data_IF_594850403478
#
_entry.id   IF_594850403478
#
_cell.length_a   1.000
_cell.length_b   1.000
_cell.length_c   1.000
_cell.angle_alpha   90.00
_cell.angle_beta   90.00
_cell.angle_gamma   90.00
#
_symmetry.space_group_name_H-M   'P 1'
#
loop_
_entity.id
_entity.type
_entity.pdbx_description
1 polymer ?
#
# COMPACT_ATOMS: atom_id res chain seq x y z
N UNK A 1 54.58 30.27 18.02
CA UNK A 1 53.40 30.41 17.55
C UNK A 1 53.20 30.05 15.93
N UNK A 2 52.41 28.89 16.23
CA UNK A 2 52.66 27.85 14.90
C UNK A 2 51.56 28.63 14.02
N UNK A 3 52.15 28.92 12.65
CA UNK A 3 51.17 29.51 11.93
C UNK A 3 50.15 28.61 11.30
N UNK A 4 50.13 27.41 11.44
CA UNK A 4 49.59 26.02 10.49
C UNK A 4 47.80 25.69 11.53
N UNK A 5 47.61 26.44 12.65
CA UNK A 5 46.61 25.86 13.25
C UNK A 5 45.04 27.31 13.25
N UNK A 6 44.92 27.49 11.87
CA UNK A 6 43.86 28.32 11.66
C UNK A 6 42.60 27.85 10.75
N UNK A 7 42.83 26.83 10.45
CA UNK A 7 41.56 26.36 9.69
C UNK A 7 40.90 24.62 10.04
N UNK A 8 39.69 24.79 10.60
CA UNK A 8 39.31 23.50 10.60
C UNK A 8 39.28 21.74 11.49
N UNK A 9 39.65 23.10 12.89
CA UNK A 9 39.06 21.40 13.51
C UNK A 9 37.56 22.00 13.63
N UNK A 10 37.13 20.46 13.36
CA UNK A 10 36.12 20.05 14.09
C UNK A 10 34.67 20.76 13.52
N UNK A 11 34.09 21.27 12.64
CA UNK A 11 32.82 20.98 12.53
C UNK A 11 32.38 19.60 11.56
N UNK A 12 32.59 18.37 12.52
CA UNK A 12 32.49 17.10 12.42
C UNK A 12 30.61 16.87 11.87
N UNK A 13 30.26 16.97 11.15
CA UNK A 13 28.74 16.30 10.83
C UNK A 13 28.73 14.79 11.28
N UNK A 14 28.74 14.53 12.67
CA UNK A 14 29.03 13.07 13.32
C UNK A 14 27.57 13.03 14.43
N UNK A 15 27.40 14.31 15.05
CA UNK A 15 26.42 13.53 16.41
C UNK A 15 25.22 13.73 15.66
N UNK A 16 24.83 14.61 14.65
CA UNK A 16 23.00 14.52 13.89
C UNK A 16 22.82 13.95 12.87
N UNK A 17 23.92 12.88 12.73
CA UNK A 17 23.78 12.08 11.02
C UNK A 17 23.17 10.86 11.65
N UNK A 18 24.37 10.44 12.81
CA UNK A 18 24.43 9.36 13.45
C UNK A 18 22.79 8.95 14.04
N UNK A 19 21.82 9.97 14.32
CA UNK A 19 20.84 9.96 14.75
C UNK A 19 19.53 9.83 13.64
N UNK A 20 20.00 10.14 12.53
CA UNK A 20 18.78 10.03 11.38
C UNK A 20 18.90 8.86 10.67
N UNK A 21 20.26 8.30 10.79
CA UNK A 21 20.07 7.09 10.33
C UNK A 21 19.33 5.91 10.51
N UNK A 22 19.23 5.38 11.76
CA UNK A 22 18.55 4.68 12.37
C UNK A 22 17.14 4.74 12.06
N UNK A 23 16.67 6.12 12.41
CA UNK A 23 15.03 6.35 11.76
C UNK A 23 14.76 6.45 10.52
N UNK A 24 15.65 6.58 9.87
CA UNK A 24 15.18 6.34 7.87
C UNK A 24 15.39 4.99 8.03
N UNK A 25 15.87 4.48 8.20
CA UNK A 25 16.25 3.03 7.86
C UNK A 25 14.56 2.25 9.08
N UNK A 26 14.06 2.59 10.11
CA UNK A 26 12.68 2.05 11.06
C UNK A 26 11.69 2.42 9.74
N UNK A 27 11.46 4.17 9.45
CA UNK A 27 10.34 4.29 8.56
C UNK A 27 10.54 3.59 6.81
N UNK A 28 11.71 3.57 6.86
CA UNK A 28 11.93 2.50 5.30
C UNK A 28 11.11 1.07 5.10
N UNK A 29 11.60 0.74 6.81
CA UNK A 29 11.06 -0.99 6.84
C UNK A 29 9.37 -0.72 6.74
N UNK A 30 8.86 -0.01 7.74
CA UNK A 30 7.23 0.30 7.75
C UNK A 30 6.66 0.61 6.55
N UNK A 31 7.32 1.92 5.61
CA UNK A 31 6.73 2.01 4.23
C UNK A 31 6.99 0.66 3.09
N UNK A 32 8.38 -0.22 3.65
CA UNK A 32 8.29 -1.63 2.37
C UNK A 32 6.47 -2.62 3.22
N UNK A 33 6.60 -2.75 4.27
CA UNK A 33 5.64 -3.36 4.69
C UNK A 33 4.33 -3.34 3.89
N UNK A 34 4.02 -1.83 4.55
CA UNK A 34 3.01 -1.12 3.76
C UNK A 34 2.58 -1.54 2.26
N UNK A 35 3.77 -1.13 1.41
CA UNK A 35 3.39 -1.22 0.00
C UNK A 35 3.45 -2.86 -0.26
N UNK A 36 3.99 -3.58 0.25
CA UNK A 36 3.37 -5.45 0.16
C UNK A 36 2.01 -5.26 0.55
N UNK A 37 1.44 -5.02 1.68
CA UNK A 37 0.19 -5.19 2.20
C UNK A 37 -0.71 -4.69 1.34
N UNK A 38 -0.58 -3.33 0.65
CA UNK A 38 -1.63 -2.63 -0.43
C UNK A 38 -1.45 -3.54 -1.90
N UNK A 39 -0.28 -3.93 -2.43
CA UNK A 39 -0.13 -4.54 -3.18
C UNK A 39 -0.59 -6.14 -3.65
N UNK A 40 -0.53 -6.74 -2.06
CA UNK A 40 -1.62 -8.40 -1.76
C UNK A 40 -2.39 -8.00 -2.15
N UNK A 41 -3.40 -6.83 -1.50
CA UNK A 41 -4.47 -6.55 -1.43
C UNK A 41 -5.01 -6.36 -2.95
N UNK A 42 -4.47 -5.14 -3.71
CA UNK A 42 -4.81 -5.16 -4.86
C UNK A 42 -4.72 -6.30 -5.85
N UNK A 43 -3.99 -7.49 -5.88
CA UNK A 43 -3.85 -8.51 -6.39
C UNK A 43 -5.06 -9.21 -6.16
N UNK A 44 -5.68 -9.17 -4.75
CA UNK A 44 -7.04 -9.96 -4.28
C UNK A 44 -8.16 -9.32 -5.20
N UNK A 45 -8.03 -7.96 -5.28
CA UNK A 45 -9.04 -7.30 -5.85
C UNK A 45 -9.12 -7.73 -7.41
N UNK A 46 -7.91 -7.78 -7.92
CA UNK A 46 -8.10 -8.17 -9.64
C UNK A 46 -8.55 -9.47 -9.78
N UNK A 47 -7.73 -10.38 -8.93
CA UNK A 47 -8.52 -11.97 -9.25
C UNK A 47 -10.05 -11.88 -9.16
N UNK A 48 -10.71 -11.05 -7.90
CA UNK A 48 -11.92 -11.09 -7.99
C UNK A 48 -12.98 -10.24 -9.01
N UNK A 49 -12.04 -9.19 -10.15
CA UNK A 49 -13.07 -8.98 -11.29
C UNK A 49 -12.84 -9.57 -11.77
N UNK A 50 -11.65 -10.60 -12.53
CA UNK A 50 -11.54 -11.72 -13.48
C UNK A 50 -12.69 -12.49 -13.06
N UNK A 51 -12.75 -12.92 -11.89
CA UNK A 51 -13.62 -14.00 -11.72
C UNK A 51 -15.14 -13.57 -11.65
N UNK A 52 -14.95 -12.62 -11.46
CA UNK A 52 -16.61 -12.04 -11.73
C UNK A 52 -17.21 -12.05 -13.42
N UNK A 53 -16.33 -12.48 -14.34
CA UNK A 53 -16.59 -12.76 -15.64
C UNK A 53 -17.03 -14.17 -15.84
N UNK A 54 -16.16 -14.96 -14.94
CA UNK A 54 -16.57 -16.57 -15.19
C UNK A 54 -16.94 -16.73 -14.03
N UNK A 55 -18.29 -16.90 -13.83
CA UNK A 55 -19.18 -17.46 -12.46
C UNK A 55 -18.81 -19.01 -12.43
N UNK A 56 -18.04 -19.67 -13.23
CA UNK A 56 -17.98 -21.11 -12.66
C UNK A 56 -16.90 -21.15 -11.63
N UNK A 57 -16.03 -19.93 -11.91
CA UNK A 57 -14.52 -20.25 -11.03
C UNK A 57 -14.86 -19.70 -9.70
N UNK A 58 -16.63 -18.90 -9.09
CA UNK A 58 -17.01 -18.96 -7.66
C UNK A 58 -16.77 -19.82 -7.02
N UNK A 59 -17.54 -21.20 -7.68
CA UNK A 59 -17.10 -22.47 -6.57
C UNK A 59 -15.67 -22.71 -5.86
N UNK A 60 -15.04 -22.68 -6.14
CA UNK A 60 -13.85 -22.86 -5.88
C UNK A 60 -13.28 -22.76 -5.08
N UNK A 61 -12.27 -23.15 -3.89
CA UNK A 61 -11.90 -23.06 -2.48
C UNK A 61 -11.18 -21.45 -2.60
N UNK A 62 -10.34 -21.30 -3.26
CA UNK A 62 -9.56 -20.46 -3.83
C UNK A 62 -10.32 -18.57 -4.00
N UNK A 63 -11.34 -19.17 -4.41
CA UNK A 63 -11.80 -17.80 -5.35
C UNK A 63 -13.03 -17.34 -3.66
N UNK A 64 -13.43 -18.49 -3.19
CA UNK A 64 -14.37 -18.54 -1.75
C UNK A 64 -13.42 -17.86 -0.63
N UNK A 65 -12.46 -18.07 -0.82
CA UNK A 65 -11.32 -17.20 -0.05
C UNK A 65 -11.06 -15.91 -0.59
N UNK A 66 -10.55 -15.79 -1.48
CA UNK A 66 -10.46 -14.20 -2.13
C UNK A 66 -11.77 -13.49 -1.93
N UNK A 67 -12.91 -13.98 -2.32
CA UNK A 67 -14.01 -13.50 -2.04
C UNK A 67 -14.60 -12.92 -0.36
N UNK A 68 -14.33 -14.18 0.35
CA UNK A 68 -14.43 -13.80 2.18
C UNK A 68 -13.61 -12.23 2.16
N UNK A 69 -12.11 -12.08 1.95
CA UNK A 69 -11.53 -11.09 2.36
C UNK A 69 -12.02 -9.84 1.75
N UNK A 70 -12.72 -9.85 0.13
CA UNK A 70 -12.75 -8.72 -0.49
C UNK A 70 -13.57 -8.30 -0.83
N UNK A 71 -15.16 -9.01 -0.33
CA UNK A 71 -16.36 -8.82 -0.43
C UNK A 71 -16.92 -7.87 0.53
N UNK A 72 -16.65 -7.79 2.31
CA UNK A 72 -16.59 -6.81 2.85
C UNK A 72 -15.97 -5.19 2.44
N UNK A 73 -15.35 -5.54 1.77
CA UNK A 73 -14.77 -4.13 1.37
C UNK A 73 -15.93 -3.92 0.06
N UNK A 74 -15.53 -4.64 -1.26
CA UNK A 74 -16.51 -4.53 -2.06
C UNK A 74 -17.92 -4.14 -2.01
N UNK A 75 -18.66 -4.23 -0.61
CA UNK A 75 -19.97 -4.46 -0.72
C UNK A 75 -20.22 -2.77 0.31
N UNK A 76 -19.20 -2.67 0.57
CA UNK A 76 -19.05 -0.90 0.55
C UNK A 76 -19.34 -0.01 -0.17
N UNK A 77 -19.00 -0.18 -1.49
CA UNK A 77 -18.50 0.32 -2.95
C UNK A 77 -19.78 -0.10 -3.71
N UNK A 78 -20.63 -1.22 -3.61
CA UNK A 78 -21.61 -1.72 -4.44
C UNK A 78 -23.01 -1.36 -3.59
N UNK A 79 -23.06 -0.32 -2.37
CA UNK A 79 -24.02 0.51 -2.37
C UNK A 79 -23.90 1.58 -2.79
N UNK A 80 -22.78 2.27 -3.39
CA UNK A 80 -22.82 2.88 -4.48
C UNK A 80 -22.78 3.14 -5.97
N UNK A 81 -22.25 1.81 -6.19
CA UNK A 81 -22.25 1.40 -7.55
C UNK A 81 -22.83 -0.18 -7.42
N UNK A 82 -24.41 -0.15 -7.73
CA UNK A 82 -24.09 -1.43 -7.75
C UNK A 82 -24.24 -2.60 -9.10
N UNK A 83 -23.74 -3.23 -8.88
CA UNK A 83 -23.50 -4.32 -10.39
C UNK A 83 -24.52 -4.06 -11.72
N UNK A 84 -23.61 -3.57 -12.60
CA UNK A 84 -24.29 -3.71 -13.84
C UNK A 84 -24.98 -5.43 -14.53
N UNK A 85 -25.83 -5.28 -14.83
CA UNK A 85 -26.73 -6.43 -15.00
C UNK A 85 -25.82 -8.14 -14.45
N UNK A 86 -26.01 -7.71 -12.53
CA UNK A 86 -25.85 -8.78 -12.00
C UNK A 86 -24.81 -9.73 -12.08
N UNK A 87 -23.94 -9.70 -12.84
CA UNK A 87 -22.63 -10.39 -13.08
C UNK A 87 -21.33 -9.16 -13.42
N UNK A 88 -21.51 -8.13 -13.55
CA UNK A 88 -20.10 -7.15 -13.83
C UNK A 88 -19.82 -6.36 -12.87
N UNK A 89 -19.23 -6.74 -11.74
CA UNK A 89 -19.19 -6.05 -10.54
C UNK A 89 -17.92 -4.41 -11.27
N UNK A 90 -18.54 -3.31 -11.01
CA UNK A 90 -18.26 -2.43 -11.56
C UNK A 90 -17.13 -1.58 -10.12
N UNK A 91 -17.84 -1.82 -8.93
CA UNK A 91 -17.45 -1.36 -7.48
C UNK A 91 -15.62 -1.66 -7.21
N UNK A 92 -15.08 -2.93 -7.98
CA UNK A 92 -13.69 -3.02 -7.99
C UNK A 92 -13.16 -1.82 -8.63
N UNK A 93 -13.23 -0.91 -9.40
CA UNK A 93 -12.41 0.33 -9.99
C UNK A 93 -12.25 1.26 -9.23
N UNK A 94 -13.43 1.09 -8.45
CA UNK A 94 -13.59 2.55 -6.85
C UNK A 94 -12.44 1.82 -6.05
N UNK A 95 -12.46 0.67 -5.69
CA UNK A 95 -12.33 0.05 -4.85
C UNK A 95 -10.43 0.62 -5.11
N UNK A 96 -9.88 0.18 -6.41
CA UNK A 96 -8.50 0.21 -6.23
C UNK A 96 -8.34 1.49 -6.58
N UNK A 97 -9.49 2.37 -6.87
CA UNK A 97 -9.03 4.38 -6.82
C UNK A 97 -8.79 4.59 -5.31
N UNK A 98 -9.78 3.96 -4.32
CA UNK A 98 -9.69 4.66 -3.19
C UNK A 98 -8.47 3.92 -2.21
N UNK A 99 -7.96 2.72 -2.74
CA UNK A 99 -6.61 1.78 -2.21
C UNK A 99 -5.29 2.59 -2.49
N UNK A 100 -5.49 2.93 -3.92
CA UNK A 100 -4.24 4.04 -3.78
C UNK A 100 -4.17 5.07 -3.38
N UNK A 101 -5.43 6.03 -3.82
CA UNK A 101 -4.86 7.01 -2.71
C UNK A 101 -4.73 6.54 -1.43
N UNK A 102 -5.51 5.97 -0.37
CA UNK A 102 -5.19 5.10 0.95
C UNK A 102 -3.60 5.08 1.08
N UNK A 103 -2.77 4.40 -0.11
CA UNK A 103 -1.33 4.10 0.69
C UNK A 103 -0.65 5.03 -0.01
N UNK A 104 -1.17 6.08 -0.82
CA UNK A 104 0.13 7.30 -1.06
C UNK A 104 -0.10 8.57 0.28
N UNK A 105 -1.54 8.49 0.68
CA UNK A 105 -1.44 8.90 2.29
C UNK A 105 -0.72 8.69 3.21
N UNK A 106 -0.93 7.55 3.28
CA UNK A 106 -0.08 6.47 4.74
C UNK A 106 1.84 6.69 4.03
N UNK A 107 1.64 6.56 2.95
CA UNK A 107 3.81 6.65 2.51
C UNK A 107 3.48 7.93 2.87
N UNK A 108 2.76 8.97 2.22
CA UNK A 108 3.32 10.26 2.50
C UNK A 108 3.43 10.73 3.97
N UNK A 109 2.63 10.36 5.02
CA UNK A 109 2.89 10.74 6.12
C UNK A 109 3.99 9.76 6.86
N UNK A 110 4.56 8.82 6.32
CA UNK A 110 5.89 8.50 7.24
C UNK A 110 6.73 8.55 6.43
N UNK A 111 7.07 9.35 5.88
CA UNK A 111 8.28 9.40 4.63
C UNK A 111 8.37 11.14 4.91
#
# INVERSE_FOLDING_TARGET
>A
MDPYNLHEETILPGHDENRKYPLICRAMTVAYVINILFTTYTIFLFVRVISSWFPAWQGHHLMRFVAFYTDPYLNLFRRILPPLGGVLDISPILAFFTLRLMEMMLLGLLT
#
